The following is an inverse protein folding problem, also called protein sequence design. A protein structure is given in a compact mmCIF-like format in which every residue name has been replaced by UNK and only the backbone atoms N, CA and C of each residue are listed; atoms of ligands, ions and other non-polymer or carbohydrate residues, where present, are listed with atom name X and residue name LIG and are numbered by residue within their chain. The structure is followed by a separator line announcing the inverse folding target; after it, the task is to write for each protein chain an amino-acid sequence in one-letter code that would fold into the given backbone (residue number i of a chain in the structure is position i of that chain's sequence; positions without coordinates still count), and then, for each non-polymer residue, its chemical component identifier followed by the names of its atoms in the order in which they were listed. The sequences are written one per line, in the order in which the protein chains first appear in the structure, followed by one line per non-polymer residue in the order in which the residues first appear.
data_IF_228837080919
#
_entry.id   IF_228837080919
#
_cell.length_a   1.000
_cell.length_b   1.000
_cell.length_c   1.000
_cell.angle_alpha   90.00
_cell.angle_beta   90.00
_cell.angle_gamma   90.00
#
_symmetry.space_group_name_H-M   'P 1'
#
loop_
_entity.id
_entity.type
_entity.pdbx_description
1 polymer ?
#
# COMPACT_ATOMS: atom_id res chain seq x y z
N UNK A 1 33.92 26.87 40.38
CA UNK A 1 33.77 26.61 39.29
C UNK A 1 31.99 27.30 39.18
N UNK A 2 32.15 28.44 38.35
CA UNK A 2 30.67 29.25 38.48
C UNK A 2 29.48 28.25 38.41
N UNK A 3 28.84 28.29 39.42
CA UNK A 3 27.38 28.25 39.47
C UNK A 3 26.64 28.15 38.46
N UNK A 4 26.69 29.72 37.47
CA UNK A 4 26.12 30.14 36.57
C UNK A 4 26.66 29.14 35.26
N UNK A 5 27.50 28.50 35.42
CA UNK A 5 27.76 27.47 33.84
C UNK A 5 27.26 26.09 34.13
N UNK A 6 26.87 25.68 35.39
CA UNK A 6 26.51 24.61 35.65
C UNK A 6 24.60 24.90 34.91
N UNK A 7 23.96 25.56 34.92
CA UNK A 7 22.86 25.95 34.69
C UNK A 7 22.19 26.13 33.04
N UNK A 8 23.30 26.18 32.33
CA UNK A 8 23.24 26.41 30.89
C UNK A 8 23.39 25.01 30.03
N UNK A 9 24.18 24.20 30.86
CA UNK A 9 24.62 22.88 30.02
C UNK A 9 23.82 21.87 30.61
N UNK A 10 22.79 21.85 31.96
CA UNK A 10 21.29 21.16 31.60
C UNK A 10 20.34 21.31 30.87
N UNK A 11 20.07 22.44 30.71
CA UNK A 11 18.89 22.89 29.81
C UNK A 11 19.33 22.59 28.20
N UNK A 12 20.31 22.25 27.65
CA UNK A 12 20.41 22.17 26.95
C UNK A 12 19.92 20.09 26.22
N UNK A 13 20.23 19.65 27.60
CA UNK A 13 20.21 17.79 27.66
C UNK A 13 18.59 17.63 27.26
N UNK A 14 18.36 18.29 27.73
CA UNK A 14 16.43 17.95 27.96
C UNK A 14 15.71 18.30 26.68
N UNK A 15 16.31 18.79 25.70
CA UNK A 15 15.32 19.41 24.54
C UNK A 15 15.50 18.64 23.28
N UNK A 16 16.90 17.33 23.33
CA UNK A 16 16.97 16.61 22.42
C UNK A 16 16.47 15.19 22.68
N UNK A 17 16.34 14.45 24.08
CA UNK A 17 15.42 13.57 24.27
C UNK A 17 14.11 13.81 24.11
N UNK A 18 13.10 14.91 24.12
CA UNK A 18 11.77 14.94 23.57
C UNK A 18 12.06 14.77 21.89
N UNK A 19 12.75 15.45 21.05
CA UNK A 19 12.78 15.42 19.92
C UNK A 19 12.57 13.64 19.43
N UNK A 20 13.91 13.25 19.93
CA UNK A 20 14.05 11.99 19.58
C UNK A 20 12.73 10.99 20.09
N UNK A 21 12.29 11.22 21.00
CA UNK A 21 10.99 10.35 21.75
C UNK A 21 9.78 10.79 20.86
N UNK A 22 9.53 11.88 20.04
CA UNK A 22 8.51 12.28 19.62
C UNK A 22 8.81 11.52 17.75
N UNK A 23 9.51 11.55 17.55
CA UNK A 23 10.11 10.67 16.30
C UNK A 23 9.84 9.72 16.19
N UNK A 24 10.45 8.72 17.30
CA UNK A 24 10.32 7.57 17.44
C UNK A 24 9.25 6.69 17.32
N UNK A 25 8.01 7.83 18.35
CA UNK A 25 6.84 7.66 18.14
C UNK A 25 5.95 7.58 16.59
N UNK A 26 6.16 9.03 16.15
CA UNK A 26 5.58 8.78 14.76
C UNK A 26 6.46 7.59 13.56
N UNK A 27 7.40 7.25 13.87
CA UNK A 27 8.28 6.02 13.15
C UNK A 27 6.80 4.65 13.80
N UNK A 28 6.92 4.72 14.89
CA UNK A 28 6.01 3.49 15.54
C UNK A 28 4.52 3.38 14.75
N UNK A 29 4.21 4.80 14.55
CA UNK A 29 2.69 4.96 14.10
C UNK A 29 3.05 4.86 12.60
N UNK A 30 3.66 5.31 12.18
CA UNK A 30 3.91 5.16 10.80
C UNK A 30 3.98 3.47 10.43
N UNK A 31 5.21 2.84 11.34
CA UNK A 31 5.20 1.35 11.04
C UNK A 31 3.61 0.80 10.72
N UNK A 32 3.20 0.97 12.08
CA UNK A 32 1.66 0.09 12.41
C UNK A 32 0.67 0.34 11.23
N UNK A 33 0.73 1.32 10.55
CA UNK A 33 -0.04 1.91 9.36
C UNK A 33 0.07 1.28 8.37
N UNK A 34 1.28 0.94 8.17
CA UNK A 34 1.93 0.02 6.58
C UNK A 34 1.25 -1.59 7.04
N UNK A 35 1.37 -1.93 8.36
CA UNK A 35 1.14 -3.38 8.87
C UNK A 35 -0.51 -3.26 8.42
N UNK A 36 -1.29 -2.31 8.74
CA UNK A 36 -2.75 -2.33 9.18
C UNK A 36 -3.44 -2.39 7.37
N UNK A 37 -2.58 -1.15 6.56
CA UNK A 37 -3.15 -0.90 4.96
C UNK A 37 -2.64 -2.01 3.72
N UNK A 38 -1.14 -2.05 4.42
CA UNK A 38 -0.03 -2.42 3.13
C UNK A 38 -0.12 -4.26 3.05
N UNK A 39 0.18 -4.72 4.32
CA UNK A 39 0.25 -5.70 4.55
C UNK A 39 -1.10 -6.86 4.25
N UNK A 40 -2.18 -6.65 4.82
CA UNK A 40 -3.38 -7.18 4.88
C UNK A 40 -4.08 -6.92 3.46
N UNK A 41 -4.28 -6.17 2.92
CA UNK A 41 -4.45 -5.24 1.98
C UNK A 41 -3.99 -6.50 0.83
N UNK A 42 -2.79 -6.64 0.88
CA UNK A 42 -1.62 -6.98 -0.49
C UNK A 42 -2.25 -8.42 0.15
N UNK A 43 -2.02 -8.76 1.29
CA UNK A 43 -2.24 -10.50 1.11
C UNK A 43 -3.43 -11.11 0.60
N UNK A 44 -4.55 -10.39 1.17
CA UNK A 44 -6.12 -10.69 0.86
C UNK A 44 -6.23 -10.30 -0.87
N UNK A 45 -5.93 -9.31 -1.53
CA UNK A 45 -5.67 -9.00 -2.75
C UNK A 45 -5.15 -10.46 -3.91
N UNK A 46 -3.70 -10.72 -3.19
CA UNK A 46 -2.81 -11.83 -3.46
C UNK A 46 -4.08 -13.26 -3.67
N UNK A 47 -4.46 -13.61 -2.53
CA UNK A 47 -5.16 -14.76 -2.35
C UNK A 47 -6.40 -14.90 -3.21
N UNK A 48 -7.16 -13.32 -3.19
CA UNK A 48 -8.17 -13.55 -4.14
C UNK A 48 -7.66 -13.61 -5.85
N UNK A 49 -6.67 -13.01 -6.03
CA UNK A 49 -6.43 -13.52 -7.41
C UNK A 49 -5.88 -14.64 -7.46
N UNK A 50 -5.32 -15.54 -6.50
CA UNK A 50 -4.69 -17.25 -6.68
C UNK A 50 -6.18 -17.83 -6.70
N UNK A 51 -7.12 -17.77 -5.79
CA UNK A 51 -8.69 -18.12 -5.84
C UNK A 51 -9.63 -18.27 -6.99
N UNK A 52 -9.26 -17.06 -7.62
CA UNK A 52 -10.20 -16.29 -8.93
C UNK A 52 -9.12 -16.47 -10.71
N UNK A 53 -7.61 -16.76 -10.29
CA UNK A 53 -7.13 -16.61 -11.34
C UNK A 53 -7.70 -17.92 -12.39
N UNK A 54 -7.84 -18.32 -13.45
CA UNK A 54 -7.76 -19.03 -14.35
C UNK A 54 -6.41 -20.13 -14.37
N UNK A 55 -5.47 -19.54 -14.50
CA UNK A 55 -4.40 -20.44 -14.39
C UNK A 55 -3.68 -20.51 -13.61
N UNK A 56 -4.60 -20.98 -12.22
CA UNK A 56 -4.49 -21.97 -11.31
C UNK A 56 -5.39 -22.97 -11.21
N UNK A 57 -6.60 -22.73 -11.65
CA UNK A 57 -7.28 -24.02 -12.04
C UNK A 57 -7.40 -25.40 -12.33
N UNK A 58 -6.00 -25.41 -13.04
CA UNK A 58 -5.43 -26.82 -13.33
C UNK A 58 -4.18 -27.11 -12.43
N UNK A 59 -4.42 -26.40 -11.30
CA UNK A 59 -3.22 -26.82 -10.66
C UNK A 59 -3.20 -28.28 -9.59
N UNK A 60 -2.90 -29.05 -9.32
CA UNK A 60 -3.01 -29.79 -7.85
C UNK A 60 -2.51 -29.87 -7.20
N UNK A 61 -3.39 -30.09 -5.86
CA UNK A 61 -3.31 -29.52 -4.53
C UNK A 61 -2.14 -29.18 -3.67
N UNK A 62 -0.95 -30.52 -4.70
CA UNK A 62 0.65 -30.06 -3.77
C UNK A 62 0.92 -28.64 -4.22
N UNK A 63 0.63 -28.53 -5.89
CA UNK A 63 1.53 -27.47 -6.46
C UNK A 63 0.29 -26.15 -5.90
N UNK A 64 -0.52 -26.27 -5.74
CA UNK A 64 -1.77 -24.72 -4.96
C UNK A 64 -0.61 -24.62 -3.45
N UNK A 65 -0.13 -25.52 -2.76
CA UNK A 65 0.27 -25.52 -1.70
C UNK A 65 1.70 -24.61 -1.72
N UNK A 66 2.74 -25.64 -2.79
CA UNK A 66 3.80 -24.70 -3.13
C UNK A 66 3.70 -23.56 -3.70
N UNK A 67 2.67 -23.14 -4.40
CA UNK A 67 2.61 -22.15 -4.55
C UNK A 67 2.41 -20.91 -4.04
N UNK A 68 1.25 -21.60 -2.86
CA UNK A 68 0.80 -20.31 -1.62
C UNK A 68 2.24 -20.06 -0.52
N UNK A 69 3.38 -20.99 -0.99
CA UNK A 69 4.40 -20.80 0.09
C UNK A 69 4.68 -20.07 -0.68
N UNK A 70 5.67 -20.29 -1.77
CA UNK A 70 6.24 -19.16 -2.62
C UNK A 70 5.38 -17.88 -2.17
N UNK A 71 4.53 -17.63 -2.33
CA UNK A 71 3.65 -16.11 -2.27
C UNK A 71 3.90 -15.98 -0.81
N UNK A 72 3.94 -16.53 -0.23
CA UNK A 72 4.28 -16.35 1.32
C UNK A 72 5.36 -15.92 1.71
N UNK A 73 6.50 -16.79 1.23
CA UNK A 73 7.86 -16.16 1.21
C UNK A 73 8.42 -14.68 0.87
N UNK A 74 7.50 -14.81 -0.64
CA UNK A 74 7.46 -13.66 -1.12
C UNK A 74 7.33 -11.74 -0.31
N UNK A 75 5.70 -12.45 0.37
CA UNK A 75 5.40 -11.42 0.96
C UNK A 75 6.27 -11.35 2.38
N UNK A 76 6.65 -12.54 2.89
CA UNK A 76 7.33 -11.59 4.12
C UNK A 76 9.18 -10.42 3.35
N UNK A 77 9.05 -10.89 2.62
CA UNK A 77 10.52 -10.10 1.95
C UNK A 77 10.09 -8.67 2.08
N UNK A 78 8.49 -8.44 1.06
CA UNK A 78 8.07 -7.30 1.24
C UNK A 78 7.98 -6.68 2.40
N UNK A 79 7.45 -7.26 3.37
CA UNK A 79 7.31 -6.89 4.90
C UNK A 79 8.36 -6.34 5.56
N UNK A 80 9.38 -7.58 5.53
CA UNK A 80 10.79 -7.09 6.17
C UNK A 80 11.19 -5.94 5.10
N UNK A 81 11.11 -5.37 4.04
CA UNK A 81 11.34 -4.27 3.50
C UNK A 81 11.24 -3.37 3.76
N UNK A 82 9.38 -3.16 4.49
CA UNK A 82 9.04 -1.90 4.90
C UNK A 82 9.52 -1.76 6.46
N UNK A 83 10.00 -2.89 7.33
CA UNK A 83 10.54 -2.79 8.57
C UNK A 83 12.05 -1.90 8.42
N UNK A 84 12.81 -2.97 7.26
CA UNK A 84 13.91 -2.01 7.36
C UNK A 84 14.16 -0.59 6.94
N UNK A 85 12.63 -0.28 6.44
CA UNK A 85 13.10 1.09 5.60
C UNK A 85 11.83 2.36 6.44
N UNK A 86 11.58 1.76 7.33
CA UNK A 86 10.28 2.37 8.35
C UNK A 86 10.29 3.90 8.46
N UNK A 87 12.27 4.67 8.67
CA UNK A 87 12.58 5.73 9.19
C UNK A 87 12.68 6.50 7.78
N UNK A 88 12.67 6.02 6.56
CA UNK A 88 12.65 6.37 5.00
C UNK A 88 11.20 6.39 5.00
N UNK A 89 9.98 5.55 4.99
CA UNK A 89 9.05 5.97 4.91
C UNK A 89 8.29 6.88 6.06
N UNK A 90 8.92 6.82 7.22
CA UNK A 90 7.77 8.52 8.41
C UNK A 90 9.04 9.92 7.62
N UNK A 91 10.00 9.60 6.97
CA UNK A 91 9.94 10.81 6.19
C UNK A 91 9.05 10.93 4.92
N UNK A 92 8.62 9.99 4.46
CA UNK A 92 7.94 10.52 3.22
C UNK A 92 6.53 10.86 3.84
N UNK A 93 5.74 10.08 5.36
CA UNK A 93 4.70 10.96 5.73
C UNK A 93 4.63 12.16 5.80
N UNK A 94 5.90 12.59 7.10
CA UNK A 94 5.86 13.47 7.31
C UNK A 94 6.11 14.85 6.13
N UNK A 95 6.22 14.86 5.19
CA UNK A 95 6.38 15.46 3.59
C UNK A 95 4.71 15.90 3.46
N UNK A 96 3.71 15.00 3.77
CA UNK A 96 2.30 15.20 3.97
C UNK A 96 1.45 15.14 4.78
N UNK A 97 1.68 14.84 6.06
CA UNK A 97 1.23 14.80 7.28
C UNK A 97 2.08 15.44 8.57
N UNK A 98 1.31 16.07 9.15
CA UNK A 98 2.32 16.20 11.19
C UNK A 98 1.91 15.22 11.57
N UNK A 99 3.34 15.28 12.72
CA UNK A 99 3.25 13.91 13.71
C UNK A 99 1.99 13.75 14.34
N UNK A 100 1.31 14.78 14.72
CA UNK A 100 0.02 15.12 15.54
C UNK A 100 -1.25 14.44 14.48
N UNK A 101 -1.12 14.75 12.73
CA UNK A 101 -2.19 14.06 12.35
C UNK A 101 -2.17 12.57 11.90
N UNK A 102 -0.59 12.03 12.02
CA UNK A 102 -0.39 10.85 12.14
C UNK A 102 -0.82 10.41 13.22
N UNK A 103 -0.72 10.70 14.44
CA UNK A 103 -1.27 10.25 15.75
C UNK A 103 -2.86 9.66 15.43
N UNK A 104 -3.01 11.31 14.65
CA UNK A 104 -5.02 11.31 14.89
C UNK A 104 -5.17 10.63 13.54
N UNK A 105 -4.80 10.13 12.98
CA UNK A 105 -5.20 8.66 11.81
C UNK A 105 -4.94 7.77 12.66
N UNK A 106 -3.99 7.23 13.22
CA UNK A 106 -3.51 5.87 14.23
C UNK A 106 -5.28 5.88 15.17
N UNK A 107 -5.77 6.91 15.86
CA UNK A 107 -6.38 6.79 16.78
C UNK A 107 -8.06 6.66 16.06
N UNK A 108 -7.65 7.17 15.06
CA UNK A 108 -9.47 6.69 13.61
C UNK A 108 -9.00 5.50 13.71
N UNK A 109 -8.16 4.83 13.24
CA UNK A 109 -8.08 3.51 12.72
C UNK A 109 -8.55 2.51 14.11
N UNK A 110 -7.71 3.04 15.27
CA UNK A 110 -8.16 2.17 15.99
C UNK A 110 -10.15 2.39 16.99
N UNK A 111 -10.55 3.19 16.10
CA UNK A 111 -11.59 2.71 16.57
C UNK A 111 -12.62 1.58 16.27
N UNK A 112 -13.71 1.43 16.40
CA UNK A 112 -15.16 0.71 15.55
C UNK A 112 -15.26 0.82 14.17
N UNK A 113 -15.30 2.15 13.85
CA UNK A 113 -15.58 2.09 12.68
C UNK A 113 -13.93 2.38 11.75
N UNK A 114 -13.10 2.72 12.54
CA UNK A 114 -11.92 3.03 11.45
C UNK A 114 -11.69 1.42 11.44
N UNK A 115 -11.55 0.27 12.24
CA UNK A 115 -11.36 -0.71 12.18
C UNK A 115 -12.42 -1.74 10.87
N UNK A 116 -13.47 -1.36 10.91
CA UNK A 116 -14.29 -1.84 10.28
C UNK A 116 -14.25 -1.46 8.70
N UNK A 117 -13.72 -0.17 8.59
CA UNK A 117 -13.17 0.70 7.22
C UNK A 117 -12.07 -0.15 6.69
N UNK A 118 -10.98 -0.02 7.25
CA UNK A 118 -10.10 -1.52 6.97
C UNK A 118 -10.32 -2.72 6.77
N UNK A 119 -11.19 -3.29 6.68
CA UNK A 119 -11.77 -4.38 6.40
C UNK A 119 -13.00 -4.62 5.49
N UNK A 120 -13.02 -3.30 5.43
CA UNK A 120 -14.65 -3.34 4.01
C UNK A 120 -14.20 -2.49 2.89
N UNK A 121 -12.31 -1.79 2.73
CA UNK A 121 -12.14 -1.07 1.86
C UNK A 121 -12.17 -1.94 0.41
N UNK A 122 -11.29 -2.97 1.00
CA UNK A 122 -10.70 -3.54 0.06
C UNK A 122 -12.31 -4.66 -0.98
N UNK A 123 -12.87 -5.14 0.08
CA UNK A 123 -14.05 -5.78 -0.56
C UNK A 123 -15.10 -4.87 -1.52
N UNK A 124 -14.96 -3.69 -0.96
CA UNK A 124 -15.76 -2.61 -1.19
C UNK A 124 -15.42 -1.92 -3.12
N UNK A 125 -13.69 -1.90 -3.01
CA UNK A 125 -13.23 -1.75 -4.35
C UNK A 125 -13.33 -2.73 -5.29
N UNK A 126 -13.42 -4.04 -4.57
CA UNK A 126 -13.98 -4.91 -5.69
C UNK A 126 -15.19 -5.13 -5.91
N UNK A 127 -16.27 -4.77 -5.29
CA UNK A 127 -17.65 -4.68 -5.90
C UNK A 127 -17.55 -3.34 -6.49
N UNK A 128 -17.15 -2.56 -6.24
CA UNK A 128 -17.55 -0.96 -7.13
C UNK A 128 -16.01 -1.86 -8.99
N UNK A 129 -15.37 -2.34 -8.53
CA UNK A 129 -14.51 -3.06 -10.09
C UNK A 129 -15.20 -3.62 -10.89
N UNK A 130 -16.14 -4.83 -10.19
CA UNK A 130 -16.79 -5.71 -10.90
C UNK A 130 -17.84 -5.08 -11.42
N UNK A 131 -18.85 -3.99 -10.56
CA UNK A 131 -20.02 -2.82 -10.91
C UNK A 131 -18.84 -2.35 -12.67
N UNK A 132 -17.81 -1.49 -12.60
CA UNK A 132 -16.99 -0.93 -13.88
C UNK A 132 -16.61 -1.84 -14.55
N UNK A 133 -15.99 -3.02 -14.91
CA UNK A 133 -15.26 -3.42 -15.87
C UNK A 133 -16.26 -3.67 -17.05
N UNK A 134 -17.84 -4.08 -17.24
CA UNK A 134 -18.48 -3.73 -18.49
C UNK A 134 -18.26 -2.69 -19.38
N UNK A 135 -18.22 -1.40 -18.42
CA UNK A 135 -18.51 0.06 -19.04
C UNK A 135 -16.65 0.61 -19.20
N UNK A 136 -15.70 -0.38 -19.22
CA UNK A 136 -14.43 -0.32 -19.90
C UNK A 136 -14.39 -0.75 -20.76
N UNK A 137 -14.67 -2.12 -20.74
CA UNK A 137 -14.83 -2.80 -21.73
C UNK A 137 -15.44 -2.31 -22.83
N UNK A 138 -16.35 -1.75 -22.82
CA UNK A 138 -17.16 -1.26 -23.90
C UNK A 138 -16.76 0.15 -24.52
N UNK A 139 -15.95 0.84 -23.16
CA UNK A 139 -14.92 2.25 -23.83
C UNK A 139 -14.06 1.69 -25.04
N UNK A 140 -13.37 0.52 -24.45
CA UNK A 140 -12.07 0.09 -25.27
C UNK A 140 -12.22 -0.51 -26.37
N UNK A 141 -13.53 -1.14 -26.72
CA UNK A 141 -14.12 -1.36 -27.95
C UNK A 141 -14.61 -0.04 -28.66
N UNK A 142 -14.96 0.64 -28.48
CA UNK A 142 -15.71 1.78 -28.86
C UNK A 142 -14.40 2.52 -29.86
N UNK A 143 -13.61 2.71 -28.31
CA UNK A 143 -12.06 3.41 -28.60
C UNK A 143 -11.15 2.50 -29.86
N UNK A 144 -11.40 1.39 -30.29
CA UNK A 144 -10.70 0.77 -30.73
C UNK A 144 -11.47 0.83 -32.36
N UNK A 145 -12.54 0.71 -32.37
CA UNK A 145 -13.30 1.16 -33.43
C UNK A 145 -13.35 2.65 -33.99
N UNK A 146 -12.99 3.64 -33.36
CA UNK A 146 -12.91 5.08 -33.63
C UNK A 146 -11.29 5.56 -34.01
N UNK A 147 -10.49 4.20 -33.42
CA UNK A 147 -9.10 4.29 -34.24
C UNK A 147 -9.04 3.87 -35.40
N UNK A 148 -9.27 2.52 -35.15
CA UNK A 148 -9.48 2.12 -36.97
C UNK A 148 -10.16 3.39 -38.04
N UNK A 149 -10.93 3.50 -38.13
CA UNK A 149 -11.58 4.61 -38.73
C UNK A 149 -10.94 5.83 -39.22
N UNK A 150 -9.62 6.07 -38.18
CA UNK A 150 -8.72 7.22 -38.65
C UNK A 150 -7.60 6.57 -39.13
N UNK A 151 -7.35 5.72 -38.90
CA UNK A 151 -5.91 5.00 -39.06
C UNK A 151 -5.90 4.95 -41.01
N UNK A 152 -4.71 5.22 -41.49
CA UNK A 152 -4.41 4.76 -42.58
C UNK A 152 -4.62 3.32 -43.31
N UNK A 153 -5.89 2.57 -43.68
CA UNK A 153 -5.41 1.33 -43.93
C UNK A 153 -4.22 0.68 -44.97
N UNK A 154 -3.69 -0.15 -44.76
CA UNK A 154 -2.72 -0.28 -45.48
C UNK A 154 -2.83 -0.56 -46.94
N UNK A 155 -2.11 0.41 -47.61
CA UNK A 155 -2.37 -0.11 -49.18
C UNK A 155 -1.96 -1.07 -49.66
N UNK A 156 -3.09 -2.26 -50.03
CA UNK A 156 -3.15 -3.26 -51.26
C UNK A 156 -1.74 -2.93 -52.09
N UNK A 157 -0.75 -3.68 -51.96
CA UNK A 157 -0.15 -3.99 -53.39
C UNK A 157 -0.38 -4.39 -54.29
N UNK A 158 -0.28 -3.10 -55.25
CA UNK A 158 -1.07 -3.36 -56.48
C UNK A 158 -0.17 -4.29 -57.33
N UNK A 159 -1.58 -5.18 -57.73
CA UNK A 159 -1.22 -6.57 -58.57
C UNK A 159 -0.76 -6.09 -59.97
N UNK A 160 0.66 -6.61 -60.37
CA UNK A 160 0.88 -6.56 -61.37
C UNK A 160 0.73 -7.78 -62.45
#
# INVERSE_FOLDING_TARGET
MNKKLLLVTLLTVSSFTFADAKLSKVEENVAWMIEQTLSKETCDGISNMFDNSPMFASLTEEQIKTVKAISKKSMEKVSQWFKDNTAALTKVYLKQFTADEIQGLVDFYQTDLGKKLLEKMGPLMADIGQMYQPVMMECMTDMQTEMMKVMPQPQAPAQK
#
